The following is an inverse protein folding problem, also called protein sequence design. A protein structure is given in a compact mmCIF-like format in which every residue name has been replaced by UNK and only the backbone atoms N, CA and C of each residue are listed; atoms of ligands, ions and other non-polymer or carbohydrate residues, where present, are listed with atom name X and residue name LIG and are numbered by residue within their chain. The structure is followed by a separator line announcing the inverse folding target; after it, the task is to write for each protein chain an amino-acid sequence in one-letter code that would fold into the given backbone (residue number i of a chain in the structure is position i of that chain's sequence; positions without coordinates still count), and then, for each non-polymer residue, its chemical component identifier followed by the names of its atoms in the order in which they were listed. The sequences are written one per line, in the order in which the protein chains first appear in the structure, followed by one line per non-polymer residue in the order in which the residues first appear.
data_IF_866390297643
#
_entry.id   IF_866390297643
#
_cell.length_a   1.000
_cell.length_b   1.000
_cell.length_c   1.000
_cell.angle_alpha   90.00
_cell.angle_beta   90.00
_cell.angle_gamma   90.00
#
_symmetry.space_group_name_H-M   'P 1'
#
loop_
_entity.id
_entity.type
_entity.pdbx_description
1 polymer ?
#
# COMPACT_ATOMS: atom_id res chain seq x y z
N UNK A 1 16.06 18.00 -9.40
CA UNK A 1 14.82 17.02 -9.10
C UNK A 1 14.54 18.27 -7.49
N UNK A 2 13.84 19.11 -7.10
CA UNK A 2 13.70 19.74 -5.89
C UNK A 2 13.04 18.98 -5.26
N UNK A 3 13.42 18.45 -3.94
CA UNK A 3 12.20 17.55 -2.89
C UNK A 3 11.54 18.63 -2.27
N UNK A 4 10.40 18.23 -2.16
CA UNK A 4 9.21 19.17 -1.49
C UNK A 4 9.82 19.27 -0.09
N UNK A 5 10.15 20.52 0.26
CA UNK A 5 10.88 21.00 1.95
C UNK A 5 9.68 21.01 2.57
N UNK A 6 10.12 20.35 3.98
CA UNK A 6 9.69 20.50 5.14
C UNK A 6 8.95 21.87 5.79
N UNK A 7 7.93 21.94 6.15
CA UNK A 7 7.46 23.74 6.50
C UNK A 7 8.35 24.27 7.40
N UNK A 8 8.55 25.45 7.85
CA UNK A 8 9.27 26.40 8.27
C UNK A 8 9.68 26.18 9.80
N UNK A 9 8.07 25.97 10.53
CA UNK A 9 7.73 25.49 12.04
C UNK A 9 8.82 24.37 12.63
N UNK A 10 9.76 23.85 11.83
CA UNK A 10 10.64 22.63 12.16
C UNK A 10 12.50 22.96 11.88
N UNK A 11 12.64 23.61 12.30
CA UNK A 11 14.24 23.87 11.99
C UNK A 11 15.35 23.05 12.75
N UNK A 12 14.72 22.32 13.51
CA UNK A 12 15.50 20.84 13.30
C UNK A 12 15.80 20.01 12.46
N UNK A 13 14.28 19.44 11.87
CA UNK A 13 14.32 18.86 10.85
C UNK A 13 15.32 19.17 9.42
N UNK A 14 15.38 20.57 9.36
CA UNK A 14 16.26 20.58 8.18
C UNK A 14 17.42 20.81 8.44
N UNK A 15 17.74 20.85 9.90
CA UNK A 15 19.61 20.60 10.29
C UNK A 15 19.25 18.75 10.11
N UNK A 16 18.49 18.47 10.17
CA UNK A 16 18.95 16.76 9.86
C UNK A 16 18.17 16.25 8.80
N UNK A 17 18.50 17.61 7.52
CA UNK A 17 18.26 16.77 6.01
C UNK A 17 16.63 16.02 6.54
N UNK A 18 15.75 16.44 7.02
CA UNK A 18 14.83 15.51 6.57
C UNK A 18 13.54 16.15 5.33
N UNK A 19 12.91 15.14 5.04
CA UNK A 19 12.36 15.90 3.34
C UNK A 19 11.29 14.86 3.64
N UNK A 20 9.71 15.77 2.92
CA UNK A 20 8.60 15.39 2.97
C UNK A 20 9.30 13.76 1.71
N UNK A 21 10.55 14.18 0.64
CA UNK A 21 10.91 12.69 -0.31
C UNK A 21 11.07 11.89 0.60
N UNK A 22 12.46 12.30 1.69
CA UNK A 22 12.48 11.11 2.72
C UNK A 22 11.56 10.29 3.40
N UNK A 23 10.46 11.15 4.41
CA UNK A 23 9.98 10.31 4.69
C UNK A 23 8.92 9.41 4.45
N UNK A 24 8.33 10.29 2.86
CA UNK A 24 7.52 9.02 1.92
C UNK A 24 8.49 7.89 1.60
N UNK A 25 9.58 7.69 1.55
CA UNK A 25 10.55 6.86 0.86
C UNK A 25 10.51 5.78 2.36
N UNK A 26 11.05 6.37 3.37
CA UNK A 26 10.91 5.48 5.00
C UNK A 26 10.01 4.89 5.29
N UNK A 27 8.56 5.89 5.01
CA UNK A 27 7.23 5.17 5.24
C UNK A 27 6.68 4.20 3.88
N UNK A 28 7.28 4.10 3.10
CA UNK A 28 7.35 3.04 1.47
C UNK A 28 8.09 1.84 1.75
N UNK A 29 9.10 1.93 2.28
CA UNK A 29 10.20 0.91 2.67
C UNK A 29 9.82 -0.20 3.64
N UNK A 30 9.19 0.49 4.99
CA UNK A 30 8.48 -0.22 5.87
C UNK A 30 7.47 -0.91 5.50
N UNK A 31 6.35 -0.14 4.73
CA UNK A 31 5.11 -0.95 3.80
C UNK A 31 5.95 -1.92 3.34
N UNK A 32 6.87 -1.75 2.87
CA UNK A 32 6.91 -3.05 1.56
C UNK A 32 7.51 -4.53 2.57
N UNK A 33 8.24 -4.11 3.14
CA UNK A 33 8.71 -5.34 4.38
C UNK A 33 8.11 -5.68 5.23
N UNK A 34 7.19 -5.12 5.39
CA UNK A 34 5.95 -5.32 6.58
C UNK A 34 5.18 -6.28 5.98
N UNK A 35 4.26 -5.78 4.59
CA UNK A 35 2.85 -6.50 3.81
C UNK A 35 3.31 -7.11 2.61
N UNK A 36 3.64 -6.02 1.80
CA UNK A 36 4.63 -6.31 0.80
C UNK A 36 4.57 -5.02 -0.64
N UNK A 37 5.01 -5.47 -1.54
CA UNK A 37 5.30 -4.71 -2.48
C UNK A 37 3.83 -4.15 -3.68
N UNK A 38 3.21 -4.87 -2.98
CA UNK A 38 1.88 -4.82 -3.67
C UNK A 38 1.26 -3.49 -2.63
N UNK A 39 1.22 -3.42 -1.78
CA UNK A 39 0.61 -3.13 -0.64
C UNK A 39 1.17 -2.01 -0.70
N UNK A 40 2.70 -1.61 -0.70
CA UNK A 40 3.47 -0.36 -0.82
C UNK A 40 3.34 0.57 -2.33
N UNK A 41 2.95 0.17 -3.22
CA UNK A 41 2.99 0.40 -4.35
C UNK A 41 1.46 1.05 -4.23
N UNK A 42 0.31 0.23 -3.63
CA UNK A 42 -0.94 1.04 -3.60
C UNK A 42 -1.18 1.97 -2.78
N UNK A 43 -0.33 2.13 -1.49
CA UNK A 43 -0.09 3.07 -0.46
C UNK A 43 0.67 4.45 -1.23
N UNK A 44 1.67 4.18 -1.91
CA UNK A 44 2.00 5.23 -2.60
C UNK A 44 0.98 6.40 -3.83
N UNK A 45 -0.31 5.49 -3.83
CA UNK A 45 -0.88 5.88 -5.00
C UNK A 45 -1.15 5.72 -6.12
N UNK A 46 -0.04 4.89 -6.42
CA UNK A 46 0.34 4.11 -7.60
C UNK A 46 -1.17 3.45 -8.15
N UNK A 47 -1.46 3.97 -9.46
CA UNK A 47 -2.74 3.51 -10.29
C UNK A 47 -2.49 2.13 -10.71
N UNK A 48 -3.35 0.82 -10.74
CA UNK A 48 -2.97 -0.41 -10.83
C UNK A 48 -2.97 -0.37 -12.45
N UNK A 49 -3.05 0.58 -13.66
CA UNK A 49 -2.52 0.57 -14.18
C UNK A 49 -1.65 0.18 -14.80
N UNK A 50 -1.12 -0.77 -16.33
CA UNK A 50 -0.28 -1.65 -16.78
C UNK A 50 1.08 -0.94 -16.79
N UNK A 51 1.82 0.29 -16.21
CA UNK A 51 3.10 1.05 -16.77
C UNK A 51 4.22 0.39 -16.37
N UNK A 52 4.52 -0.38 -17.52
CA UNK A 52 5.63 -0.25 -18.09
C UNK A 52 7.39 -0.73 -17.70
N UNK A 53 7.50 -1.03 -16.19
CA UNK A 53 8.74 -1.49 -15.54
C UNK A 53 8.81 -2.49 -14.61
N UNK A 54 7.73 -2.85 -14.57
CA UNK A 54 7.56 -3.70 -13.25
C UNK A 54 7.59 -5.79 -13.95
N UNK A 55 8.69 -6.44 -13.81
CA UNK A 55 8.60 -7.84 -14.63
C UNK A 55 7.59 -8.64 -14.33
N UNK A 56 7.42 -9.78 -15.07
CA UNK A 56 6.33 -10.54 -15.27
C UNK A 56 5.50 -10.62 -14.71
N UNK A 57 6.02 -11.31 -12.83
CA UNK A 57 5.43 -11.99 -11.85
C UNK A 57 4.58 -11.02 -11.12
N UNK A 58 5.19 -9.47 -11.26
CA UNK A 58 4.07 -8.41 -10.49
C UNK A 58 2.95 -8.09 -11.60
N UNK A 59 2.42 -8.34 -12.44
CA UNK A 59 1.14 -8.94 -13.18
C UNK A 59 -0.18 -9.29 -12.13
N UNK A 60 0.63 -9.87 -11.31
CA UNK A 60 -0.13 -11.28 -10.71
C UNK A 60 -0.71 -10.33 -8.96
N UNK A 61 0.59 -9.12 -8.32
CA UNK A 61 0.17 -9.05 -7.15
C UNK A 61 -0.38 -8.32 -7.16
N UNK A 62 -1.61 -7.70 -6.29
CA UNK A 62 -2.38 -6.34 -6.29
C UNK A 62 -2.99 -6.57 -4.60
N UNK A 63 -2.45 -5.03 -4.35
CA UNK A 63 -3.14 -4.47 -3.10
C UNK A 63 -4.59 -4.22 -3.50
N UNK A 64 -5.89 -4.20 -2.29
CA UNK A 64 -6.53 -2.79 -2.40
C UNK A 64 -6.66 -2.22 -1.42
N UNK A 65 -7.81 -1.43 -1.04
CA UNK A 65 -8.06 -0.38 0.14
C UNK A 65 -7.98 -1.41 1.89
N UNK A 66 -8.17 -2.02 1.56
CA UNK A 66 -8.10 -2.71 2.91
C UNK A 66 -6.89 -3.32 3.64
N UNK A 67 -6.28 -3.61 2.72
CA UNK A 67 -4.87 -3.92 2.91
C UNK A 67 -3.84 -2.74 3.53
N UNK A 68 -4.47 -1.47 2.19
CA UNK A 68 -3.66 -0.10 2.65
C UNK A 68 -4.60 0.51 3.95
N UNK A 69 -5.40 -0.19 3.79
CA UNK A 69 -5.86 0.65 5.33
C UNK A 69 -5.33 -0.53 6.46
N UNK A 70 -5.00 -1.60 6.45
CA UNK A 70 -4.50 -2.38 7.51
C UNK A 70 -2.96 -1.63 7.67
N UNK A 71 -2.47 -1.65 6.79
CA UNK A 71 -1.19 -0.86 6.88
C UNK A 71 -0.47 0.24 7.63
N UNK A 72 -1.50 1.33 7.14
CA UNK A 72 -1.94 2.44 7.79
C UNK A 72 -2.14 2.23 9.02
N UNK A 73 -3.39 1.33 9.39
CA UNK A 73 -3.86 1.10 11.07
C UNK A 73 -2.53 0.95 12.04
N UNK A 74 -1.72 0.10 11.23
CA UNK A 74 -0.31 -0.90 12.34
C UNK A 74 0.84 0.41 12.29
N UNK A 75 0.78 1.04 11.10
CA UNK A 75 2.06 2.47 11.03
C UNK A 75 1.42 3.28 12.21
N UNK A 76 0.04 3.95 12.17
CA UNK A 76 -0.30 4.54 13.15
C UNK A 76 -0.91 4.24 14.77
N UNK A 77 -0.91 2.83 14.71
CA UNK A 77 -1.63 2.51 16.03
C UNK A 77 -2.90 2.38 16.09
N UNK A 78 -3.55 3.33 15.73
CA UNK A 78 -4.92 3.96 15.57
C UNK A 78 -5.75 3.07 14.62
N UNK A 79 -7.23 2.43 15.11
CA UNK A 79 -7.95 1.75 14.25
C UNK A 79 -8.78 2.81 13.40
N UNK A 80 -8.50 1.74 12.06
CA UNK A 80 -8.62 2.19 10.80
C UNK A 80 -9.97 1.64 10.38
N UNK A 81 -11.04 2.15 10.12
CA UNK A 81 -12.96 2.06 9.85
C UNK A 81 -13.25 0.76 8.64
N UNK A 82 -12.01 1.40 7.58
CA UNK A 82 -11.78 0.21 6.45
C UNK A 82 -10.83 -1.04 6.57
N UNK A 83 -9.95 -1.45 7.72
CA UNK A 83 -8.96 -2.03 7.82
C UNK A 83 -9.99 -3.92 8.49
N UNK A 84 -10.96 -3.05 8.70
CA UNK A 84 -11.71 -4.60 9.08
C UNK A 84 -12.48 -5.55 8.14
N UNK A 85 -11.93 -5.24 6.74
CA UNK A 85 -12.32 -5.85 5.77
C UNK A 85 -11.78 -6.50 5.11
N UNK A 86 -11.24 -7.94 5.71
CA UNK A 86 -10.85 -9.18 4.70
C UNK A 86 -9.23 -9.17 4.62
N UNK A 87 -8.69 -9.94 6.27
CA UNK A 87 -7.41 -10.20 5.80
C UNK A 87 -7.39 -11.42 5.53
N UNK A 88 -8.46 -12.24 5.30
CA UNK A 88 -8.42 -13.46 4.82
C UNK A 88 -8.35 -14.25 3.50
N UNK A 89 -7.20 -14.89 3.00
CA UNK A 89 -6.62 -14.84 1.70
C UNK A 89 -7.79 -15.94 0.80
N UNK A 90 -8.70 -15.98 1.33
CA UNK A 90 -10.41 -16.59 0.68
C UNK A 90 -11.43 -15.69 0.34
N UNK A 91 -11.55 -14.32 1.03
CA UNK A 91 -12.59 -13.48 0.83
C UNK A 91 -13.39 -12.37 -0.52
N UNK A 92 -12.89 -13.72 -1.62
CA UNK A 92 -13.51 -13.37 -2.47
C UNK A 92 -14.64 -13.93 -2.48
N UNK A 93 -15.64 -13.53 -2.33
CA UNK A 93 -17.42 -14.03 -2.47
C UNK A 93 -17.22 -15.35 -2.73
N UNK A 94 -17.65 -16.66 -2.18
CA UNK A 94 -17.87 -18.00 -2.39
C UNK A 94 -17.98 -17.83 -4.02
N UNK A 95 -17.40 -18.35 -5.16
CA UNK A 95 -17.68 -18.61 -6.75
C UNK A 95 -19.06 -19.61 -5.87
N UNK A 96 -20.07 -19.22 -6.67
CA UNK A 96 -21.12 -20.18 -6.70
C UNK A 96 -20.99 -21.34 -6.94
N UNK A 97 -21.55 -22.62 -6.78
CA UNK A 97 -21.41 -23.94 -7.26
C UNK A 97 -21.63 -23.38 -8.72
N UNK A 98 -20.79 -24.00 -9.41
CA UNK A 98 -21.13 -24.72 -10.92
C UNK A 98 -21.83 -25.60 -10.40
N UNK A 99 -23.29 -25.21 -11.03
CA UNK A 99 -24.05 -26.34 -11.22
C UNK A 99 -24.43 -26.59 -12.30
N UNK A 100 -23.84 -28.09 -12.34
CA UNK A 100 -23.79 -28.91 -13.73
C UNK A 100 -24.73 -28.55 -14.98
N UNK A 101 -23.99 -28.32 -15.77
CA UNK A 101 -24.54 -28.63 -16.80
C UNK A 101 -24.09 -29.62 -17.57
N UNK A 102 -24.64 -31.15 -16.88
CA UNK A 102 -24.28 -32.17 -17.91
C UNK A 102 -25.07 -31.97 -19.46
N UNK A 103 -24.93 -31.83 -20.20
CA UNK A 103 -25.12 -32.73 -21.51
C UNK A 103 -23.81 -32.99 -22.57
#
# INVERSE_FOLDING_TARGET
MIAPTIPPHLPWAASLQFSIHWLRHTTLTWVEREYSYAVARAYAGHSTAPNTATGATLTYVRAGLPEVAHALSTLTGEPHPKAATDLHPLSGEPKPPVTGAER
#
